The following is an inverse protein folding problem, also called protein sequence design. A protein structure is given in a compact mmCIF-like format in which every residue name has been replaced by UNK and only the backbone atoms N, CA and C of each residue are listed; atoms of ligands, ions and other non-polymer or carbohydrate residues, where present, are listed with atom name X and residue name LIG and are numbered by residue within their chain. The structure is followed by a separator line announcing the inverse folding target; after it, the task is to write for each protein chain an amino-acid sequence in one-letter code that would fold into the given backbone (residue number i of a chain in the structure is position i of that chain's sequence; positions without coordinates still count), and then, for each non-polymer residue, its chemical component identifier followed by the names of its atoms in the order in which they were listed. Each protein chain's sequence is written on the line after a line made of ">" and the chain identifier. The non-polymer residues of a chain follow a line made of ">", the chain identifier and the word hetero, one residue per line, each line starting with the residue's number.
data_IF_320540961082
#
_entry.id   IF_320540961082
#
_cell.length_a   1.000
_cell.length_b   1.000
_cell.length_c   1.000
_cell.angle_alpha   90.00
_cell.angle_beta   90.00
_cell.angle_gamma   90.00
#
_symmetry.space_group_name_H-M   'P 1'
#
loop_
_entity.id
_entity.type
_entity.pdbx_description
1 polymer ?
#
# COMPACT_ATOMS: atom_id res chain seq x y z
N UNK A 1 -47.35 -26.14 -39.30
CA UNK A 1 -46.16 -25.02 -39.74
C UNK A 1 -45.24 -25.53 -38.64
N UNK A 2 -43.81 -25.86 -39.04
CA UNK A 2 -42.80 -26.60 -38.56
C UNK A 2 -42.51 -25.14 -37.85
N UNK A 3 -41.73 -25.71 -36.11
CA UNK A 3 -41.24 -24.41 -35.28
C UNK A 3 -40.05 -24.53 -35.87
N UNK A 4 -38.74 -23.39 -36.41
CA UNK A 4 -37.70 -22.57 -36.14
C UNK A 4 -37.90 -21.25 -35.94
N UNK A 5 -37.51 -20.95 -34.94
CA UNK A 5 -37.05 -19.49 -34.74
C UNK A 5 -35.93 -19.44 -33.66
N UNK A 6 -34.74 -20.55 -34.62
CA UNK A 6 -33.42 -20.73 -34.22
C UNK A 6 -32.96 -19.30 -33.16
N UNK A 7 -32.79 -19.97 -31.57
CA UNK A 7 -31.44 -20.34 -31.08
C UNK A 7 -30.52 -18.95 -31.50
N UNK A 8 -30.45 -17.89 -30.51
CA UNK A 8 -29.58 -16.47 -30.44
C UNK A 8 -29.45 -16.75 -28.77
N UNK A 9 -29.42 -17.44 -27.91
CA UNK A 9 -28.77 -17.82 -27.04
C UNK A 9 -27.58 -18.65 -26.88
N UNK A 10 -26.68 -17.74 -27.09
CA UNK A 10 -25.19 -18.78 -26.52
C UNK A 10 -24.10 -18.09 -26.98
N UNK A 11 -23.51 -17.36 -26.06
CA UNK A 11 -22.37 -16.67 -25.73
C UNK A 11 -21.84 -15.45 -25.20
N UNK A 12 -22.50 -14.67 -24.28
CA UNK A 12 -22.45 -14.32 -23.25
C UNK A 12 -21.10 -14.88 -22.19
N UNK A 13 -19.57 -15.07 -22.83
CA UNK A 13 -18.77 -15.63 -21.35
C UNK A 13 -19.39 -15.24 -19.97
N UNK A 14 -20.12 -15.63 -19.13
CA UNK A 14 -20.26 -15.50 -17.57
C UNK A 14 -18.51 -14.68 -17.53
N UNK A 15 -18.42 -13.27 -17.59
CA UNK A 15 -16.84 -13.02 -16.92
C UNK A 15 -17.42 -12.93 -15.61
N UNK A 16 -16.95 -14.45 -15.29
CA UNK A 16 -16.91 -14.25 -13.27
C UNK A 16 -16.13 -13.10 -12.76
N UNK A 17 -16.57 -12.09 -12.78
CA UNK A 17 -15.95 -10.90 -11.57
C UNK A 17 -16.20 -11.17 -10.05
N UNK A 18 -15.10 -11.92 -10.04
CA UNK A 18 -14.75 -12.77 -8.42
C UNK A 18 -14.87 -11.38 -7.86
N UNK A 19 -15.76 -10.39 -7.70
CA UNK A 19 -15.82 -9.65 -6.46
C UNK A 19 -15.76 -10.17 -5.03
N UNK A 20 -14.71 -10.13 -4.89
CA UNK A 20 -14.35 -10.50 -3.68
C UNK A 20 -14.64 -9.52 -2.12
N UNK A 21 -15.95 -9.68 -2.01
CA UNK A 21 -17.11 -8.72 -1.21
C UNK A 21 -16.54 -8.53 0.89
N UNK A 22 -15.83 -9.60 0.87
CA UNK A 22 -15.59 -10.36 2.35
C UNK A 22 -14.02 -9.33 2.53
N UNK A 23 -13.15 -9.10 1.33
CA UNK A 23 -11.70 -8.48 1.64
C UNK A 23 -10.83 -10.26 1.50
N UNK A 24 -9.93 -9.94 1.61
CA UNK A 24 -9.20 -10.99 2.06
C UNK A 24 -9.15 -11.10 3.52
N UNK A 25 -9.40 -12.25 3.82
CA UNK A 25 -9.57 -12.65 5.65
C UNK A 25 -7.99 -13.05 6.50
N UNK A 26 -7.33 -11.96 6.45
CA UNK A 26 -5.56 -12.15 6.91
C UNK A 26 -6.24 -12.40 8.24
N UNK A 27 -5.88 -13.65 8.72
CA UNK A 27 -6.25 -14.37 10.00
C UNK A 27 -5.14 -14.24 10.68
N UNK A 28 -4.02 -13.62 10.48
CA UNK A 28 -2.57 -13.46 11.11
C UNK A 28 -1.70 -12.04 10.58
N UNK A 29 -2.20 -10.75 10.94
CA UNK A 29 -1.42 -10.21 10.49
C UNK A 29 -0.24 -10.20 11.54
N UNK A 30 1.05 -9.60 11.20
CA UNK A 30 2.49 -9.91 11.82
C UNK A 30 2.54 -8.94 13.33
N UNK A 31 2.57 -9.30 14.55
CA UNK A 31 2.98 -8.52 15.32
C UNK A 31 4.25 -7.91 14.87
N UNK A 32 3.90 -6.33 15.95
CA UNK A 32 5.41 -5.51 15.18
C UNK A 32 6.00 -5.77 16.55
N UNK A 33 7.62 -6.03 16.37
CA UNK A 33 8.46 -6.18 16.92
C UNK A 33 8.87 -4.76 18.31
N UNK A 34 8.59 -4.06 17.59
CA UNK A 34 8.43 -2.51 18.21
C UNK A 34 7.76 -1.59 17.55
N UNK A 35 7.07 -0.47 18.52
CA UNK A 35 7.12 0.82 17.44
C UNK A 35 7.69 2.00 17.72
N UNK A 36 7.97 2.69 16.60
CA UNK A 36 8.60 4.14 16.93
C UNK A 36 8.09 5.24 16.38
N UNK A 37 7.91 6.19 16.85
CA UNK A 37 6.85 7.55 15.84
C UNK A 37 8.36 8.22 15.85
N UNK A 38 8.39 8.52 14.02
CA UNK A 38 10.05 9.61 13.82
C UNK A 38 8.79 10.85 13.40
N UNK A 39 9.76 11.51 12.99
CA UNK A 39 9.26 12.91 12.46
C UNK A 39 9.98 13.34 11.46
N UNK A 40 10.70 12.81 11.37
CA UNK A 40 11.92 13.41 9.75
C UNK A 40 11.67 12.17 8.99
N UNK A 41 11.87 12.26 7.85
CA UNK A 41 12.24 10.96 6.48
C UNK A 41 13.24 10.48 6.75
N UNK A 42 13.21 9.34 6.83
CA UNK A 42 14.15 8.14 6.92
C UNK A 42 15.09 8.10 5.66
N UNK A 43 16.32 8.45 4.83
CA UNK A 43 16.64 8.16 3.58
C UNK A 43 17.31 6.38 3.82
N UNK A 44 16.74 5.87 2.54
CA UNK A 44 17.30 4.57 2.48
C UNK A 44 18.47 4.13 1.32
N UNK A 45 19.88 4.22 1.73
CA UNK A 45 21.42 3.99 0.64
C UNK A 45 21.26 2.99 0.74
N UNK A 46 20.90 1.64 1.05
CA UNK A 46 21.60 0.39 1.02
C UNK A 46 20.44 -0.30 1.44
N UNK A 47 20.52 -1.49 1.17
CA UNK A 47 19.56 -3.00 1.29
C UNK A 47 18.85 -2.70 2.97
N UNK A 48 18.26 -2.40 3.39
CA UNK A 48 17.80 -2.42 5.44
C UNK A 48 16.52 -3.52 5.26
N UNK A 49 16.62 -4.31 6.65
CA UNK A 49 15.63 -5.10 7.09
C UNK A 49 15.43 -4.29 8.52
N UNK A 50 13.91 -3.88 8.25
CA UNK A 50 13.09 -3.40 9.87
C UNK A 50 13.01 -3.97 10.94
N UNK A 51 12.93 -5.78 10.67
CA UNK A 51 13.09 -6.28 11.74
C UNK A 51 11.42 -6.92 11.88
N UNK A 52 10.31 -6.32 11.51
CA UNK A 52 8.99 -6.08 11.71
C UNK A 52 8.52 -4.73 12.78
N UNK A 53 9.45 -3.97 12.25
CA UNK A 53 9.56 -2.85 13.75
C UNK A 53 8.14 -2.02 12.67
N UNK A 54 7.47 -1.47 13.42
CA UNK A 54 6.41 -0.65 13.30
C UNK A 54 7.07 0.74 13.44
N UNK A 55 7.07 1.34 11.85
CA UNK A 55 6.88 3.11 12.13
C UNK A 55 5.92 3.56 11.80
N UNK A 56 5.61 4.49 12.94
CA UNK A 56 4.44 6.02 12.73
C UNK A 56 4.93 7.25 12.66
N UNK A 57 4.58 7.82 11.03
CA UNK A 57 5.27 9.41 10.70
C UNK A 57 4.45 10.34 10.85
N UNK A 58 4.61 11.08 11.28
CA UNK A 58 4.54 12.56 12.07
C UNK A 58 5.39 13.13 11.21
N UNK A 59 5.16 13.94 10.18
CA UNK A 59 5.67 14.53 9.10
C UNK A 59 4.36 16.13 9.51
N UNK A 60 4.10 16.66 8.18
CA UNK A 60 3.34 17.93 7.69
C UNK A 60 2.07 17.32 8.29
N UNK A 61 1.46 18.09 9.01
CA UNK A 61 -0.34 18.01 9.46
C UNK A 61 -0.84 17.91 8.08
N UNK A 62 -1.76 16.86 8.32
CA UNK A 62 -3.13 17.49 7.54
C UNK A 62 -2.77 16.71 6.04
N UNK A 63 -1.47 15.67 5.78
CA UNK A 63 -1.17 15.63 4.65
C UNK A 63 -2.30 13.98 4.43
N UNK A 64 -2.85 13.58 5.13
CA UNK A 64 -3.77 12.69 5.50
C UNK A 64 -5.45 13.02 4.78
N UNK A 65 -5.37 13.40 3.59
CA UNK A 65 -6.49 14.14 2.85
C UNK A 65 -6.92 13.39 1.71
N UNK A 66 -8.51 12.29 1.80
CA UNK A 66 -8.84 11.93 0.89
C UNK A 66 -9.75 12.13 -0.06
N UNK A 67 -10.25 13.71 -0.13
CA UNK A 67 -10.43 14.64 -0.84
C UNK A 67 -9.61 15.40 -1.73
N UNK A 68 -8.26 15.02 -1.21
CA UNK A 68 -7.01 16.03 -2.49
C UNK A 68 -6.64 15.43 -3.07
N UNK A 69 -7.05 15.44 -4.87
CA UNK A 69 -7.00 14.38 -5.62
C UNK A 69 -4.93 14.74 -5.72
N UNK A 70 -4.31 13.66 -5.67
CA UNK A 70 -2.78 13.50 -6.11
C UNK A 70 -2.02 14.93 -5.17
N UNK A 71 -0.90 14.09 -4.35
CA UNK A 71 0.36 14.39 -4.89
C UNK A 71 1.07 16.20 -5.05
N UNK A 72 0.29 16.77 -4.15
CA UNK A 72 0.72 18.26 -3.82
C UNK A 72 2.05 18.21 -3.57
N UNK A 73 3.17 18.02 -4.32
CA UNK A 73 4.93 17.98 -4.11
C UNK A 73 5.46 18.15 -3.06
N UNK A 74 4.85 18.74 -1.63
CA UNK A 74 5.11 19.43 -0.45
C UNK A 74 4.53 18.21 0.43
N UNK A 75 4.67 17.40 0.43
CA UNK A 75 4.01 16.64 1.65
C UNK A 75 5.18 15.74 2.27
N UNK A 76 5.66 15.68 3.55
CA UNK A 76 6.68 14.90 4.09
C UNK A 76 6.17 13.22 3.90
N UNK A 77 7.58 12.74 3.18
CA UNK A 77 7.52 11.21 3.52
C UNK A 77 8.04 10.76 4.38
N UNK A 78 7.60 9.28 4.78
CA UNK A 78 8.34 8.57 5.89
C UNK A 78 9.19 8.15 5.63
N UNK A 79 9.30 7.22 4.30
CA UNK A 79 10.73 6.46 3.93
C UNK A 79 11.22 7.10 2.43
N UNK A 80 12.12 7.31 2.18
CA UNK A 80 12.90 7.77 0.37
C UNK A 80 13.75 6.58 0.37
N UNK A 81 13.40 5.63 -0.73
CA UNK A 81 14.79 4.87 -0.78
C UNK A 81 15.10 4.86 -2.05
N UNK A 82 16.43 5.07 -1.83
CA UNK A 82 17.53 5.15 -3.43
C UNK A 82 17.49 4.28 -3.68
N UNK A 83 17.69 4.70 -5.44
CA UNK A 83 17.32 3.45 -6.56
C UNK A 83 18.20 2.05 -6.25
N UNK A 84 18.08 1.15 -6.59
CA UNK A 84 18.27 -0.38 -6.58
C UNK A 84 17.85 -0.57 -4.74
N UNK A 85 17.74 0.03 -4.25
CA UNK A 85 17.80 -0.70 -2.92
C UNK A 85 16.60 -1.55 -2.28
N UNK A 86 16.63 -1.82 -1.63
CA UNK A 86 15.37 -3.14 -0.99
C UNK A 86 15.33 -2.83 0.57
N UNK A 87 14.23 -2.77 1.01
CA UNK A 87 13.07 -2.46 2.00
C UNK A 87 12.66 -3.94 2.84
N UNK A 88 12.71 -4.30 3.93
CA UNK A 88 12.11 -5.62 4.01
C UNK A 88 11.86 -5.41 5.86
N UNK A 89 10.38 -6.33 6.20
CA UNK A 89 9.63 -6.45 7.11
C UNK A 89 9.68 -5.27 7.61
N UNK A 90 8.74 -4.39 7.25
CA UNK A 90 8.20 -2.95 7.80
C UNK A 90 7.00 -3.22 8.27
N UNK A 91 6.56 -2.38 9.13
CA UNK A 91 5.09 -2.34 9.36
C UNK A 91 5.17 -0.68 9.37
N UNK A 92 4.14 -0.18 8.22
CA UNK A 92 3.47 1.54 8.36
C UNK A 92 2.23 1.60 9.31
N UNK A 93 2.56 2.23 10.57
CA UNK A 93 1.54 2.02 11.42
C UNK A 93 0.98 3.66 11.04
N UNK A 94 -0.17 3.90 11.42
CA UNK A 94 -1.37 5.16 11.97
C UNK A 94 -0.58 6.21 12.03
N UNK A 95 -0.52 7.47 11.68
CA UNK A 95 0.10 8.47 12.42
C UNK A 95 -0.87 9.03 13.65
N UNK A 96 -0.42 9.27 14.29
CA UNK A 96 -1.35 10.06 15.56
C UNK A 96 -1.77 11.16 15.97
N UNK A 97 -1.41 12.09 14.55
CA UNK A 97 -1.79 13.47 14.08
C UNK A 97 -2.21 13.63 13.25
N UNK A 98 -3.07 12.85 12.36
CA UNK A 98 -3.20 12.58 10.87
C UNK A 98 -2.46 13.18 9.47
N UNK A 99 -1.32 12.56 9.60
CA UNK A 99 -0.17 12.99 8.21
C UNK A 99 -0.17 11.79 7.68
N UNK A 100 0.26 11.40 6.38
CA UNK A 100 -0.04 10.37 5.51
C UNK A 100 1.30 9.77 5.76
N UNK A 101 1.82 8.37 5.75
CA UNK A 101 2.74 7.77 5.71
C UNK A 101 3.09 7.10 4.95
N UNK A 102 3.79 7.91 4.13
CA UNK A 102 4.28 6.49 2.66
C UNK A 102 5.91 6.59 1.99
N UNK A 103 5.81 5.23 1.69
CA UNK A 103 7.39 5.26 0.85
C UNK A 103 7.60 5.97 -0.47
N UNK A 104 8.79 6.70 -0.81
CA UNK A 104 8.84 6.93 -2.53
C UNK A 104 9.92 5.92 -2.33
N UNK A 105 10.37 6.04 -3.88
CA UNK A 105 11.09 5.13 -4.84
C UNK A 105 11.79 5.80 -5.57
N UNK A 106 13.26 6.25 -5.50
CA UNK A 106 13.62 7.29 -6.53
C UNK A 106 14.16 7.02 -7.99
N UNK A 107 13.76 5.56 -7.68
CA UNK A 107 14.33 4.67 -9.05
C UNK A 107 13.68 3.40 -8.91
N UNK A 108 13.96 2.62 -9.35
CA UNK A 108 14.09 0.80 -9.16
C UNK A 108 13.91 0.62 -7.55
N UNK A 109 13.39 0.35 -6.46
CA UNK A 109 13.27 -0.45 -5.28
C UNK A 109 12.71 -1.46 -5.36
N UNK A 110 12.63 -2.56 -4.14
CA UNK A 110 12.10 -3.66 -3.63
C UNK A 110 11.41 -3.70 -2.66
N UNK A 111 10.34 -4.23 -2.47
CA UNK A 111 9.22 -3.79 -1.03
C UNK A 111 8.86 -5.17 -0.63
N UNK A 112 9.99 -5.32 0.33
CA UNK A 112 9.33 -7.14 0.77
C UNK A 112 8.98 -7.29 1.75
N UNK A 113 7.82 -7.75 2.45
CA UNK A 113 6.83 -8.30 3.54
C UNK A 113 6.99 -6.48 3.98
N UNK A 114 6.44 -5.51 3.12
CA UNK A 114 5.85 -4.30 4.01
C UNK A 114 4.54 -4.49 3.93
N UNK A 115 4.21 -3.87 5.34
CA UNK A 115 2.79 -3.94 5.64
C UNK A 115 2.14 -2.35 6.11
#
# INVERSE_FOLDING_TARGET
>A
MLNIFLLIISSIPLLSLALNQEGAKFCNFPTPTSTETINKTIHIFKNTDFGMKRIRFNGKPNTCRPDIPGWNNDWDHAIIIENGNTISNLILGKSTIGTSSDIICKGSCTLKNVL
#
